data_IF_669465350011
#
_entry.id   IF_669465350011
#
_cell.length_a   1.000
_cell.length_b   1.000
_cell.length_c   1.000
_cell.angle_alpha   90.00
_cell.angle_beta   90.00
_cell.angle_gamma   90.00
#
_symmetry.space_group_name_H-M   'P 1'
#
loop_
_entity.id
_entity.type
_entity.pdbx_description
1 polymer ?
#
# COMPACT_ATOMS: atom_id res chain seq x y z
N UNK A 1 -33.43 13.85 -7.94
CA UNK A 1 -32.38 13.47 -8.93
C UNK A 1 -31.85 12.51 -7.30
N UNK A 2 -32.18 11.16 -6.79
CA UNK A 2 -31.74 10.50 -5.92
C UNK A 2 -30.18 10.27 -5.60
N UNK A 3 -29.29 11.12 -4.64
CA UNK A 3 -27.75 10.44 -4.94
C UNK A 3 -27.63 9.24 -4.24
N UNK A 4 -27.20 8.37 -4.95
CA UNK A 4 -26.73 6.73 -4.59
C UNK A 4 -25.83 7.04 -4.29
N UNK A 5 -25.76 7.01 -2.92
CA UNK A 5 -25.06 7.14 -1.65
C UNK A 5 -23.96 5.95 -1.86
N UNK A 6 -22.57 6.11 -2.27
CA UNK A 6 -21.70 5.02 -1.87
C UNK A 6 -21.65 4.07 -0.91
N UNK A 7 -21.43 2.84 -1.11
CA UNK A 7 -21.66 2.22 -0.04
C UNK A 7 -20.08 2.88 1.09
N UNK A 8 -20.62 2.03 2.10
CA UNK A 8 -19.38 2.40 3.60
C UNK A 8 -18.34 1.09 2.98
N UNK A 9 -17.14 1.76 3.40
CA UNK A 9 -16.13 0.71 3.53
C UNK A 9 -16.45 -0.34 4.24
N UNK A 10 -17.18 -0.64 5.06
CA UNK A 10 -17.29 -1.73 5.62
C UNK A 10 -18.43 -3.00 4.91
N UNK A 11 -19.34 -1.97 4.57
CA UNK A 11 -20.42 -2.78 3.51
C UNK A 11 -19.59 -3.61 2.45
N UNK A 12 -18.82 -2.25 1.84
CA UNK A 12 -17.97 -3.20 0.77
C UNK A 12 -17.17 -4.21 1.01
N UNK A 13 -16.37 -3.78 1.94
CA UNK A 13 -15.57 -4.78 1.98
C UNK A 13 -16.28 -6.67 2.40
N UNK A 14 -17.06 -6.34 2.85
CA UNK A 14 -17.85 -7.68 3.46
C UNK A 14 -18.84 -8.61 2.20
N UNK A 15 -18.92 -7.70 1.21
CA UNK A 15 -19.43 -8.37 -0.11
C UNK A 15 -18.38 -8.76 -0.78
N UNK A 16 -16.98 -8.80 -0.55
CA UNK A 16 -16.09 -9.32 -1.10
C UNK A 16 -15.31 -10.00 -0.65
N UNK A 17 -15.61 -11.27 0.57
CA UNK A 17 -14.68 -12.25 1.05
C UNK A 17 -14.19 -12.68 0.01
N UNK A 18 -13.05 -13.60 0.08
CA UNK A 18 -12.03 -14.42 -0.76
C UNK A 18 -12.36 -15.74 0.04
N UNK A 19 -13.93 -16.09 -0.15
CA UNK A 19 -13.92 -17.38 -0.54
C UNK A 19 -14.50 -18.31 -1.74
N UNK A 20 -15.08 -19.55 -1.87
CA UNK A 20 -15.54 -20.66 -2.85
C UNK A 20 -14.27 -20.53 -4.08
N UNK A 21 -13.01 -20.75 -3.81
CA UNK A 21 -11.89 -20.47 -4.67
C UNK A 21 -11.51 -19.88 -4.71
N UNK A 22 -11.68 -18.28 -4.56
CA UNK A 22 -11.46 -17.08 -5.39
C UNK A 22 -9.81 -16.63 -4.85
N UNK A 23 -8.85 -16.25 -5.51
CA UNK A 23 -7.92 -16.04 -4.96
C UNK A 23 -8.08 -14.54 -4.08
N UNK A 24 -7.04 -14.46 -2.64
CA UNK A 24 -6.81 -13.77 -1.81
C UNK A 24 -6.03 -12.22 -2.88
N UNK A 25 -6.48 -11.35 -2.79
CA UNK A 25 -6.14 -10.14 -3.39
C UNK A 25 -5.14 -9.15 -1.93
N UNK A 26 -6.64 -9.17 -0.93
CA UNK A 26 -6.28 -8.30 -0.42
C UNK A 26 -6.45 -8.89 1.15
N UNK A 27 -5.91 -8.95 2.47
CA UNK A 27 -5.49 -8.78 3.79
C UNK A 27 -6.13 -7.93 4.18
N UNK A 28 -6.99 -7.89 5.74
CA UNK A 28 -7.34 -6.82 6.73
C UNK A 28 -6.76 -7.58 7.73
N UNK A 29 -6.20 -6.38 8.71
CA UNK A 29 -5.13 -6.99 9.97
C UNK A 29 -6.38 -6.81 10.60
N UNK A 30 -6.60 -7.72 11.84
CA UNK A 30 -7.62 -7.59 13.09
C UNK A 30 -6.62 -6.08 14.10
N UNK A 31 -7.59 -5.12 14.13
CA UNK A 31 -7.58 -4.35 15.48
C UNK A 31 -8.80 -4.28 16.52
N UNK A 32 -8.77 -4.76 17.49
CA UNK A 32 -9.53 -5.08 18.70
C UNK A 32 -9.69 -3.65 19.08
N UNK A 33 -8.96 -3.07 19.06
CA UNK A 33 -9.37 -1.62 20.37
C UNK A 33 -9.87 -0.52 19.11
N UNK A 34 -10.07 -1.01 17.90
CA UNK A 34 -10.59 -0.05 16.98
C UNK A 34 -11.68 -0.72 16.29
N UNK A 35 -12.17 -1.87 16.46
CA UNK A 35 -13.06 -2.60 16.32
C UNK A 35 -13.23 -2.94 14.51
N UNK A 36 -11.71 -3.33 14.54
CA UNK A 36 -11.04 -3.39 13.31
C UNK A 36 -11.13 -5.41 12.78
N UNK A 37 -12.48 -5.95 12.26
CA UNK A 37 -11.97 -6.80 12.24
C UNK A 37 -11.68 -7.88 11.09
N UNK A 38 -10.19 -8.36 11.19
CA UNK A 38 -9.42 -9.20 9.99
C UNK A 38 -10.37 -10.39 8.91
N UNK A 39 -9.59 -10.21 7.83
CA UNK A 39 -10.34 -11.48 6.88
C UNK A 39 -9.39 -11.30 5.66
N UNK A 40 -9.75 -12.32 4.77
CA UNK A 40 -9.11 -12.11 3.39
C UNK A 40 -10.14 -11.84 2.23
N UNK A 41 -9.51 -11.31 0.86
CA UNK A 41 -10.83 -10.51 0.37
C UNK A 41 -10.66 -10.82 -0.89
N UNK A 42 -11.21 -10.92 -1.81
CA UNK A 42 -11.00 -10.72 -3.61
C UNK A 42 -11.85 -9.47 -3.49
N UNK A 43 -10.78 -8.69 -4.24
CA UNK A 43 -11.29 -7.51 -4.86
C UNK A 43 -10.70 -7.52 -6.47
N UNK A 44 -12.06 -7.60 -7.27
CA UNK A 44 -11.33 -8.04 -8.76
C UNK A 44 -10.98 -6.10 -9.60
N UNK A 45 -10.54 -6.87 -10.58
CA UNK A 45 -9.82 -4.97 -11.12
C UNK A 45 -11.50 -4.82 -11.06
N UNK A 46 -12.50 -5.12 -12.08
CA UNK A 46 -13.91 -4.09 -11.84
C UNK A 46 -14.26 -3.44 -10.79
N UNK A 47 -13.76 -4.19 -9.34
CA UNK A 47 -14.18 -3.27 -8.49
C UNK A 47 -13.52 -2.49 -7.34
N UNK A 48 -11.84 -2.29 -8.17
CA UNK A 48 -10.89 -1.59 -7.57
C UNK A 48 -11.48 -0.59 -7.48
N UNK A 49 -12.09 0.14 -8.38
CA UNK A 49 -12.06 1.62 -8.57
C UNK A 49 -13.22 1.67 -6.96
N UNK A 50 -14.25 1.06 -6.85
CA UNK A 50 -15.14 1.31 -6.00
C UNK A 50 -14.09 1.59 -4.33
N UNK A 51 -13.41 -0.07 -4.65
CA UNK A 51 -12.21 -0.37 -3.64
C UNK A 51 -11.50 0.91 -2.83
N UNK A 52 -10.92 1.54 -4.07
CA UNK A 52 -9.80 2.72 -3.45
C UNK A 52 -11.00 4.30 -2.91
N UNK A 53 -12.26 4.12 -3.58
CA UNK A 53 -13.10 5.04 -3.30
C UNK A 53 -13.60 5.40 -1.75
N UNK A 54 -14.32 3.72 -1.18
CA UNK A 54 -14.68 3.73 -0.90
C UNK A 54 -13.27 3.54 0.95
N UNK A 55 -12.36 3.20 0.41
CA UNK A 55 -10.91 3.05 1.58
C UNK A 55 -10.94 4.42 1.85
N UNK A 56 -10.55 5.21 0.27
CA UNK A 56 -10.45 6.94 0.29
C UNK A 56 -11.18 7.57 1.73
N UNK A 57 -12.40 7.46 1.50
CA UNK A 57 -13.25 7.87 2.21
C UNK A 57 -12.91 7.95 3.70
N UNK A 58 -13.05 6.62 3.99
CA UNK A 58 -12.88 5.81 5.24
C UNK A 58 -11.65 6.42 6.17
N UNK A 59 -10.46 6.50 5.44
CA UNK A 59 -8.89 6.43 5.99
C UNK A 59 -8.78 8.22 5.92
N UNK A 60 -9.08 9.04 4.48
CA UNK A 60 -8.75 10.18 4.53
C UNK A 60 -9.79 11.39 5.05
N UNK A 61 -10.89 10.88 4.66
CA UNK A 61 -12.48 12.06 4.75
C UNK A 61 -12.81 11.79 6.11
N UNK A 62 -12.88 10.33 6.80
CA UNK A 62 -13.41 10.05 7.77
C UNK A 62 -12.92 10.25 9.14
N UNK A 63 -11.23 9.99 8.67
CA UNK A 63 -10.12 10.05 9.68
C UNK A 63 -10.20 8.20 10.27
N UNK A 64 -10.58 7.77 10.15
CA UNK A 64 -10.69 6.20 10.75
C UNK A 64 -9.44 5.55 10.13
N UNK A 65 -8.92 4.56 10.72
CA UNK A 65 -7.85 3.66 10.20
C UNK A 65 -8.31 2.82 9.72
N UNK A 66 -7.48 2.36 8.91
CA UNK A 66 -7.74 1.15 8.12
C UNK A 66 -6.04 0.44 8.00
N UNK A 67 -6.30 -0.87 8.35
CA UNK A 67 -4.80 -1.93 7.81
C UNK A 67 -5.31 -2.91 7.02
N UNK A 68 -4.94 -2.54 5.84
CA UNK A 68 -5.22 -3.06 4.31
C UNK A 68 -3.94 -4.09 4.10
N UNK A 69 -3.17 -5.01 3.61
CA UNK A 69 -2.08 -5.58 2.75
C UNK A 69 -2.76 -5.88 1.46
N UNK A 70 -2.21 -6.06 0.18
CA UNK A 70 -2.18 -5.83 -1.10
C UNK A 70 -1.55 -7.37 -1.40
N UNK A 71 -2.07 -8.12 -1.47
CA UNK A 71 -0.98 -9.42 -2.37
C UNK A 71 -0.33 -9.09 -3.91
N UNK A 72 0.78 -8.72 -3.31
CA UNK A 72 1.59 -8.63 -4.77
C UNK A 72 1.96 -9.67 -5.58
N UNK A 73 1.46 -9.26 -6.81
CA UNK A 73 1.65 -10.22 -8.46
C UNK A 73 2.63 -10.95 -8.64
N UNK A 74 2.18 -12.17 -8.61
CA UNK A 74 3.66 -13.09 -9.01
C UNK A 74 4.17 -12.81 -10.42
N UNK A 75 3.70 -12.40 -11.34
CA UNK A 75 4.04 -12.32 -12.98
C UNK A 75 4.10 -10.54 -13.18
N UNK A 76 3.46 -10.11 -12.55
CA UNK A 76 3.37 -8.32 -12.89
C UNK A 76 2.79 -7.93 -11.63
N UNK A 77 4.14 -6.78 -10.94
CA UNK A 77 3.77 -5.94 -9.99
C UNK A 77 4.45 -5.15 -9.64
N UNK A 78 4.75 -4.08 -8.91
CA UNK A 78 5.64 -3.25 -8.62
C UNK A 78 7.03 -3.61 -7.81
N UNK A 79 8.02 -3.16 -8.19
CA UNK A 79 9.22 -3.57 -7.51
C UNK A 79 8.86 -2.69 -5.83
N UNK A 80 9.25 -3.69 -5.11
CA UNK A 80 9.10 -3.11 -3.22
C UNK A 80 10.48 -2.93 -2.97
N UNK A 81 10.81 -2.10 -2.50
CA UNK A 81 11.99 -1.74 -1.79
C UNK A 81 11.82 -1.27 -0.51
N UNK A 82 12.52 -2.24 0.73
CA UNK A 82 11.97 -2.00 1.95
C UNK A 82 13.33 -1.39 2.79
N UNK A 83 13.61 -0.05 3.17
CA UNK A 83 15.27 0.32 3.74
C UNK A 83 14.42 0.22 5.56
N UNK A 84 15.12 -0.50 5.71
CA UNK A 84 15.26 -0.41 7.65
C UNK A 84 16.66 0.28 8.22
N UNK A 85 16.48 1.65 7.91
CA UNK A 85 17.60 2.39 9.18
C UNK A 85 17.47 1.97 10.39
N UNK A 86 18.42 1.46 11.36
CA UNK A 86 18.40 1.37 12.80
C UNK A 86 19.81 2.05 13.11
N UNK A 87 18.95 3.11 14.12
CA UNK A 87 19.57 3.76 15.09
C UNK A 87 19.57 3.21 16.14
N UNK A 88 20.36 4.05 17.14
CA UNK A 88 20.68 3.72 18.64
C UNK A 88 19.36 4.42 19.37
N UNK A 89 19.19 4.06 20.41
CA UNK A 89 17.82 4.21 20.96
C UNK A 89 17.96 5.58 21.50
N UNK A 90 18.90 6.27 21.76
CA UNK A 90 19.00 7.90 21.69
C UNK A 90 18.75 8.98 20.55
N UNK A 91 18.68 8.41 19.88
CA UNK A 91 18.70 9.09 18.17
C UNK A 91 17.07 9.54 18.10
N UNK A 92 17.09 10.34 18.57
CA UNK A 92 15.34 11.19 18.21
C UNK A 92 14.76 11.79 16.69
N UNK A 93 15.59 11.91 16.54
CA UNK A 93 15.80 12.82 15.08
C UNK A 93 16.17 12.35 13.81
N UNK A 94 15.67 11.93 12.53
CA UNK A 94 15.84 11.64 11.60
C UNK A 94 17.44 12.14 10.80
N UNK A 95 18.01 11.05 10.62
CA UNK A 95 19.54 11.53 10.18
C UNK A 95 20.10 11.01 8.65
N UNK A 96 18.44 11.06 7.88
CA UNK A 96 19.04 10.67 6.76
C UNK A 96 18.33 12.41 6.13
N UNK A 97 18.74 13.03 4.93
CA UNK A 97 18.07 13.83 4.17
C UNK A 97 17.39 13.54 2.78
N UNK A 98 16.98 14.56 2.14
CA UNK A 98 16.51 14.53 0.79
C UNK A 98 17.65 13.65 -0.28
N UNK A 99 18.68 14.34 0.07
CA UNK A 99 19.25 14.08 -0.82
C UNK A 99 19.74 12.45 -0.38
N UNK A 100 19.97 11.95 0.25
CA UNK A 100 20.46 10.80 0.16
C UNK A 100 19.51 9.85 -0.10
N UNK A 101 18.21 9.85 0.26
CA UNK A 101 17.51 9.46 -0.26
C UNK A 101 16.93 9.13 -2.02
N UNK A 102 17.29 10.37 -2.98
CA UNK A 102 17.82 10.08 -4.34
C UNK A 102 18.96 10.10 -4.56
N UNK A 103 19.99 9.73 -4.00
CA UNK A 103 21.72 8.76 -4.27
C UNK A 103 20.57 7.50 -3.95
N UNK A 104 20.40 6.74 -2.69
CA UNK A 104 19.79 5.59 -3.03
C UNK A 104 18.72 5.14 -3.66
N UNK A 105 17.58 6.25 -4.66
CA UNK A 105 17.05 5.61 -5.73
C UNK A 105 17.96 5.52 -6.49
N UNK A 106 19.01 6.70 -7.54
CA UNK A 106 20.02 6.80 -8.00
C UNK A 106 20.78 4.75 -8.31
N UNK A 107 21.09 4.45 -7.03
CA UNK A 107 21.52 3.28 -6.70
C UNK A 107 20.74 1.71 -7.16
N UNK A 108 19.76 1.89 -6.48
CA UNK A 108 18.82 0.82 -7.51
C UNK A 108 18.37 1.10 -8.52
N UNK A 109 18.24 2.42 -8.96
CA UNK A 109 17.72 2.38 -10.07
C UNK A 109 19.46 1.93 -11.50
N UNK A 110 20.69 2.02 -10.99
CA UNK A 110 21.69 1.45 -11.59
C UNK A 110 21.91 0.02 -11.30
N UNK A 111 21.60 -0.45 -10.55
CA UNK A 111 21.12 -1.93 -10.12
C UNK A 111 19.90 -2.56 -10.98
N UNK A 112 19.00 -1.89 -11.32
CA UNK A 112 17.72 -2.53 -12.05
C UNK A 112 18.31 -2.43 -13.41
N UNK A 113 18.65 -1.26 -13.66
CA UNK A 113 19.19 -1.49 -15.33
C UNK A 113 20.46 -2.24 -15.98
N UNK A 114 21.33 -2.46 -14.57
CA UNK A 114 22.39 -3.94 -14.84
C UNK A 114 21.56 -5.39 -14.47
N UNK A 115 20.40 -5.68 -13.97
CA UNK A 115 20.14 -6.55 -13.81
C UNK A 115 18.55 -6.88 -14.30
N UNK A 116 18.17 -6.38 -14.79
CA UNK A 116 16.58 -6.34 -15.69
C UNK A 116 16.75 -5.74 -16.87
N UNK A 117 16.50 -6.82 -18.22
CA UNK A 117 16.68 -6.16 -19.27
C UNK A 117 14.98 -5.15 -19.33
N UNK A 118 15.67 -3.49 -18.49
CA UNK A 118 14.66 -2.64 -18.93
C UNK A 118 14.90 -2.21 -20.53
N UNK A 119 14.06 -1.79 -21.59
CA UNK A 119 14.27 -0.93 -22.61
C UNK A 119 14.54 0.39 -22.64
N UNK A 120 15.62 0.85 -23.13
CA UNK A 120 15.68 1.84 -23.26
C UNK A 120 14.34 3.18 -23.48
N UNK A 121 14.56 4.15 -22.57
CA UNK A 121 13.32 5.14 -22.30
C UNK A 121 11.96 4.43 -21.40
N UNK A 122 12.49 3.35 -20.74
CA UNK A 122 10.71 3.37 -19.92
C UNK A 122 10.88 4.23 -18.77
N UNK A 123 9.77 4.37 -18.74
CA UNK A 123 9.47 5.46 -17.90
C UNK A 123 9.17 4.95 -16.31
N UNK A 124 9.92 5.04 -15.40
CA UNK A 124 9.41 4.36 -14.00
C UNK A 124 9.23 5.54 -13.27
N UNK A 125 7.94 5.13 -12.83
CA UNK A 125 7.50 5.87 -11.60
C UNK A 125 8.12 5.49 -10.04
N UNK A 126 8.45 6.61 -9.10
CA UNK A 126 8.96 5.97 -7.98
C UNK A 126 8.17 6.80 -6.97
N UNK A 127 7.64 5.96 -5.90
CA UNK A 127 7.23 6.64 -5.00
C UNK A 127 7.74 5.71 -3.55
N UNK A 128 7.98 7.01 -2.83
CA UNK A 128 8.72 6.93 -1.78
C UNK A 128 7.97 7.44 -0.44
N UNK A 129 7.85 6.42 0.49
CA UNK A 129 7.46 6.43 1.84
C UNK A 129 8.54 6.38 2.85
N UNK A 130 7.92 7.64 4.03
CA UNK A 130 8.68 7.38 4.64
C UNK A 130 7.87 7.71 6.16
N UNK A 131 8.46 7.05 7.11
CA UNK A 131 7.71 6.82 8.77
C UNK A 131 8.03 8.36 9.32
N UNK A 132 7.01 8.54 9.79
CA UNK A 132 6.71 10.23 10.50
C UNK A 132 7.46 10.26 11.61
N UNK A 133 7.68 9.55 11.98
CA UNK A 133 8.43 9.54 13.17
C UNK A 133 9.82 8.51 13.37
N UNK A 134 11.11 8.50 14.46
CA UNK A 134 12.36 8.08 13.80
C UNK A 134 12.27 7.04 14.71
N UNK A 135 11.08 6.90 15.67
CA UNK A 135 10.53 5.61 16.52
C UNK A 135 8.99 5.08 16.84
#
# INVERSE_FOLDING_TARGET
MTQMTSPSFETFIKAHPANNGKPITHTRIADKTLKIYGGSYHISVDDMQSFMDTYYHKVFVDGKPEYITEKQLIENGPLLVDIDLQYDTHVTERQHNQDYVIDLIALYLDKINLYLDVELNTKIDIYVLEKENVN
#
